data_IF_614761927040
#
_entry.id   IF_614761927040
#
_cell.length_a   1.000
_cell.length_b   1.000
_cell.length_c   1.000
_cell.angle_alpha   90.00
_cell.angle_beta   90.00
_cell.angle_gamma   90.00
#
_symmetry.space_group_name_H-M   'P 1'
#
loop_
_entity.id
_entity.type
_entity.pdbx_description
1 polymer ?
#
# COMPACT_ATOMS: atom_id res chain seq x y z
N UNK A 1 -3.34 -13.12 26.15
CA UNK A 1 -4.31 -13.49 25.68
C UNK A 1 -5.17 -13.04 24.52
N UNK A 2 -5.37 -13.94 23.52
CA UNK A 2 -6.06 -12.56 22.53
C UNK A 2 -7.24 -12.59 22.30
N UNK A 3 -8.12 -11.91 22.91
CA UNK A 3 -9.72 -11.97 22.60
C UNK A 3 -10.30 -12.58 21.61
N UNK A 4 -10.76 -13.71 21.50
CA UNK A 4 -11.54 -14.35 20.15
C UNK A 4 -12.78 -13.41 19.99
N UNK A 5 -13.52 -13.44 19.11
CA UNK A 5 -14.50 -12.59 18.71
C UNK A 5 -15.37 -13.77 17.33
N UNK A 6 -16.01 -14.70 17.93
CA UNK A 6 -16.60 -16.13 16.65
C UNK A 6 -17.17 -15.38 15.86
N UNK A 7 -18.45 -14.25 15.78
CA UNK A 7 -18.98 -13.81 15.01
C UNK A 7 -18.29 -12.90 13.54
N UNK A 8 -17.68 -11.97 14.31
CA UNK A 8 -16.90 -11.58 13.40
C UNK A 8 -15.85 -12.47 12.53
N UNK A 9 -15.29 -13.66 13.36
CA UNK A 9 -14.32 -14.56 12.42
C UNK A 9 -15.01 -15.36 11.47
N UNK A 10 -16.45 -15.68 11.62
CA UNK A 10 -17.12 -16.55 11.07
C UNK A 10 -17.82 -15.48 9.67
N UNK A 11 -18.09 -14.01 10.10
CA UNK A 11 -18.57 -13.72 8.99
C UNK A 11 -17.59 -13.41 7.98
N UNK A 12 -16.14 -13.26 8.09
CA UNK A 12 -15.39 -12.62 7.08
C UNK A 12 -14.07 -14.25 7.00
N UNK A 13 -14.50 -15.49 7.54
CA UNK A 13 -14.20 -16.85 7.36
C UNK A 13 -12.18 -16.22 7.52
N UNK A 14 -11.82 -15.57 8.59
CA UNK A 14 -10.66 -15.08 8.83
C UNK A 14 -10.42 -14.93 10.39
N UNK A 15 -9.21 -15.50 10.83
CA UNK A 15 -8.81 -15.08 12.43
C UNK A 15 -8.29 -13.16 12.42
N UNK A 16 -9.19 -12.61 12.91
CA UNK A 16 -9.15 -11.27 13.47
C UNK A 16 -8.70 -11.22 15.15
N UNK A 17 -7.54 -10.28 14.86
CA UNK A 17 -7.05 -9.68 16.41
C UNK A 17 -7.81 -8.28 16.57
N UNK A 18 -8.86 -8.20 17.67
CA UNK A 18 -9.46 -7.05 17.99
C UNK A 18 -9.09 -6.11 19.02
N UNK A 19 -8.31 -5.46 19.48
CA UNK A 19 -8.19 -4.23 20.21
C UNK A 19 -8.42 -3.22 20.29
N UNK A 20 -9.15 -3.02 21.80
CA UNK A 20 -9.97 -1.74 22.05
C UNK A 20 -8.70 -0.58 22.81
N UNK A 21 -8.12 0.33 22.63
CA UNK A 21 -6.86 1.20 23.01
C UNK A 21 -7.76 2.62 22.85
N UNK A 22 -7.45 3.07 23.87
CA UNK A 22 -8.19 4.75 24.80
C UNK A 22 -6.99 5.87 24.18
N UNK A 23 -6.11 5.35 24.15
CA UNK A 23 -4.64 6.34 24.37
C UNK A 23 -4.12 6.52 22.92
N UNK A 24 -4.06 8.01 22.51
CA UNK A 24 -3.68 8.40 21.55
C UNK A 24 -2.47 7.74 21.15
N UNK A 25 -0.94 7.51 21.67
CA UNK A 25 0.10 6.78 21.58
C UNK A 25 -0.30 5.41 20.90
N UNK A 26 -1.21 4.42 20.81
CA UNK A 26 -1.85 3.95 20.10
C UNK A 26 -2.18 4.38 18.30
N UNK A 27 -3.14 5.27 19.06
CA UNK A 27 -3.30 6.03 17.71
C UNK A 27 -2.10 6.27 16.47
N UNK A 28 -1.13 7.11 17.26
CA UNK A 28 0.29 7.66 16.38
C UNK A 28 0.83 6.04 16.08
N UNK A 29 1.16 5.24 17.07
CA UNK A 29 1.06 3.92 16.12
C UNK A 29 0.71 3.14 15.04
N UNK A 30 -0.98 3.26 15.81
CA UNK A 30 -1.52 2.46 14.02
C UNK A 30 -1.38 3.57 12.69
N UNK A 31 -1.22 4.64 12.95
CA UNK A 31 -1.21 5.47 11.85
C UNK A 31 0.28 5.48 11.13
N UNK A 32 0.95 5.20 11.94
CA UNK A 32 2.51 4.91 11.52
C UNK A 32 2.65 3.78 10.33
N UNK A 33 2.10 2.52 11.33
CA UNK A 33 1.84 1.25 10.14
C UNK A 33 0.94 1.59 9.10
N UNK A 34 -0.05 2.17 8.98
CA UNK A 34 -0.98 2.24 7.96
C UNK A 34 -0.24 3.24 6.69
N UNK A 35 0.49 3.72 7.20
CA UNK A 35 1.02 4.73 6.03
C UNK A 35 2.74 4.67 5.97
N UNK A 36 3.26 3.35 6.61
CA UNK A 36 4.36 2.94 6.44
C UNK A 36 3.85 1.85 5.35
N UNK A 37 3.62 2.47 4.09
CA UNK A 37 3.52 1.66 2.64
C UNK A 37 4.92 1.12 2.38
N UNK A 38 4.52 -0.02 1.50
CA UNK A 38 5.97 -0.57 0.56
C UNK A 38 6.15 1.08 -0.12
N UNK A 39 7.72 1.02 -0.23
CA UNK A 39 8.06 2.20 -0.37
C UNK A 39 8.45 2.49 -1.75
N UNK A 40 8.13 1.00 -2.73
CA UNK A 40 7.89 0.55 -4.31
C UNK A 40 7.48 -0.55 -4.28
N UNK A 41 6.61 -0.65 -5.34
CA UNK A 41 5.94 -1.33 -5.85
C UNK A 41 6.42 -1.63 -7.23
N UNK A 42 6.71 -3.21 -7.81
CA UNK A 42 6.54 -3.32 -9.44
C UNK A 42 5.70 -4.10 -10.04
N UNK A 43 5.14 -2.75 -11.30
CA UNK A 43 4.45 -4.01 -12.17
C UNK A 43 4.83 -3.99 -13.22
N UNK A 44 4.11 -4.93 -13.88
CA UNK A 44 4.43 -5.62 -15.23
C UNK A 44 3.38 -5.41 -15.99
N UNK A 45 3.43 -4.50 -16.88
CA UNK A 45 2.41 -4.24 -17.99
C UNK A 45 2.63 -5.28 -19.72
N UNK A 46 1.77 -6.09 -19.30
CA UNK A 46 1.69 -7.10 -20.53
C UNK A 46 1.10 -6.74 -21.59
N UNK A 47 1.83 -6.77 -22.41
CA UNK A 47 1.64 -6.07 -24.03
C UNK A 47 1.19 -7.26 -25.01
N UNK A 48 -0.20 -7.58 -25.14
CA UNK A 48 -0.68 -8.75 -26.36
C UNK A 48 0.30 -8.70 -27.38
N UNK A 49 0.55 -7.73 -27.84
CA UNK A 49 1.36 -7.57 -29.39
C UNK A 49 2.64 -7.85 -29.71
N UNK A 50 3.10 -8.11 -28.32
CA UNK A 50 4.81 -8.36 -28.77
C UNK A 50 5.05 -10.00 -28.44
N UNK A 51 5.27 -10.72 -29.52
CA UNK A 51 5.50 -12.25 -30.27
C UNK A 51 6.55 -12.35 -29.09
N UNK A 52 6.34 -13.60 -28.10
CA UNK A 52 7.04 -14.70 -27.32
C UNK A 52 8.27 -14.74 -26.91
N UNK A 53 9.05 -14.19 -28.61
CA UNK A 53 10.68 -14.63 -28.68
C UNK A 53 11.72 -13.83 -27.97
N UNK A 54 11.13 -12.16 -27.82
CA UNK A 54 12.05 -11.23 -26.94
C UNK A 54 11.86 -10.90 -25.56
N UNK A 55 11.45 -11.72 -24.99
CA UNK A 55 10.36 -11.16 -23.71
C UNK A 55 11.70 -10.92 -22.66
N UNK A 56 12.55 -10.16 -22.53
CA UNK A 56 12.80 -9.21 -21.30
C UNK A 56 12.76 -9.05 -20.24
N UNK A 57 11.94 -10.06 -19.69
CA UNK A 57 11.59 -10.17 -17.91
C UNK A 57 11.91 -8.56 -17.30
N UNK A 58 13.16 -8.26 -17.09
CA UNK A 58 14.06 -7.37 -16.74
C UNK A 58 13.65 -6.10 -17.10
N UNK A 59 13.38 -5.97 -18.13
CA UNK A 59 12.65 -4.73 -19.08
C UNK A 59 10.98 -4.30 -18.89
N UNK A 60 10.18 -5.38 -18.55
CA UNK A 60 8.57 -5.36 -18.51
C UNK A 60 8.55 -4.83 -16.92
N UNK A 61 9.47 -4.74 -15.75
CA UNK A 61 8.83 -4.06 -14.80
C UNK A 61 9.41 -3.22 -14.43
N UNK A 62 8.39 -1.97 -14.39
CA UNK A 62 8.51 -0.61 -13.77
C UNK A 62 8.75 -0.40 -11.88
N UNK A 63 9.51 -0.02 -11.96
CA UNK A 63 9.42 0.59 -10.52
C UNK A 63 8.69 1.64 -10.30
N UNK A 64 7.80 1.74 -9.34
CA UNK A 64 6.95 3.00 -9.09
C UNK A 64 6.76 3.49 -7.17
N UNK A 65 6.79 3.77 -7.08
CA UNK A 65 6.60 4.80 -5.86
C UNK A 65 5.18 4.60 -4.92
N UNK A 66 4.91 3.70 -4.06
CA UNK A 66 3.45 4.41 -3.85
C UNK A 66 3.39 5.69 -3.29
N UNK A 67 2.23 6.14 -3.62
CA UNK A 67 2.01 8.18 -3.54
C UNK A 67 0.66 7.57 -2.27
N UNK A 68 1.10 8.58 -1.19
CA UNK A 68 -0.31 8.75 -0.43
C UNK A 68 -1.46 9.40 -1.44
N UNK A 69 -2.50 9.37 -0.86
CA UNK A 69 -3.76 10.12 -1.62
C UNK A 69 -3.60 11.22 -1.56
N UNK A 70 -3.03 11.77 -0.68
CA UNK A 70 -2.81 13.61 -0.23
C UNK A 70 -1.61 13.99 -0.87
N UNK A 71 -0.93 13.17 -1.27
CA UNK A 71 0.36 13.48 -1.92
C UNK A 71 -0.09 13.32 -3.59
N UNK A 72 -0.73 12.57 -3.84
CA UNK A 72 -1.20 12.44 -5.23
C UNK A 72 -2.18 14.00 -5.72
N UNK A 73 -2.90 13.65 -4.57
CA UNK A 73 -3.99 15.15 -5.27
C UNK A 73 -3.14 16.70 -4.93
N UNK A 74 -1.97 15.93 -4.26
CA UNK A 74 -0.70 17.75 -4.11
C UNK A 74 -0.15 17.73 -5.05
N UNK A 75 0.30 16.74 -6.32
CA UNK A 75 1.13 16.82 -7.16
C UNK A 75 0.26 17.20 -8.26
N UNK A 76 -1.06 16.48 -8.50
CA UNK A 76 -2.60 17.05 -9.18
C UNK A 76 -2.57 18.66 -9.34
N UNK A 77 -2.79 18.68 -8.16
CA UNK A 77 -2.81 20.41 -7.69
C UNK A 77 -1.78 21.24 -7.67
N UNK A 78 -0.56 20.72 -8.47
CA UNK A 78 1.13 21.31 -8.50
C UNK A 78 1.40 22.18 -7.51
N UNK A 79 1.11 22.18 -6.10
CA UNK A 79 2.13 22.40 -5.40
C UNK A 79 3.26 22.59 -4.98
N UNK A 80 4.21 23.33 -5.15
CA UNK A 80 5.69 23.73 -5.00
C UNK A 80 6.47 23.49 -3.69
N UNK A 81 6.27 22.09 -3.33
CA UNK A 81 6.61 22.11 -1.87
C UNK A 81 7.96 21.13 -1.72
N UNK A 82 8.33 20.05 -2.68
CA UNK A 82 9.28 19.43 -3.02
C UNK A 82 9.99 19.28 -4.27
N UNK A 83 10.43 20.33 -4.80
CA UNK A 83 11.23 20.17 -5.81
C UNK A 83 12.48 19.38 -4.88
N UNK A 84 12.22 18.06 -5.13
CA UNK A 84 13.37 16.91 -4.71
C UNK A 84 14.12 17.27 -6.21
N UNK A 85 15.35 16.91 -6.03
CA UNK A 85 16.66 17.13 -7.15
C UNK A 85 16.43 15.60 -7.42
#
# INVERSE_FOLDING_TARGET
IIPYIPTLSRALNCHLHVDIYFTVNVFMYLYKYLFKGPDHTTFNMYNPNIDDIDHDEFKDYIHGRYLSSSEAVWQIFGYHITQQL
#
